data_IF_005449842312
#
_entry.id   IF_005449842312
#
_cell.length_a   1.000
_cell.length_b   1.000
_cell.length_c   1.000
_cell.angle_alpha   90.00
_cell.angle_beta   90.00
_cell.angle_gamma   90.00
#
_symmetry.space_group_name_H-M   'P 1'
#
loop_
_entity.id
_entity.type
_entity.pdbx_description
1 polymer ?
#
# COMPACT_ATOMS: atom_id res chain seq x y z
N UNK A 1 -28.21 47.49 -42.23
CA UNK A 1 -28.68 46.04 -41.45
C UNK A 1 -27.73 45.10 -42.53
N UNK A 2 -26.57 44.61 -41.86
CA UNK A 2 -25.88 44.11 -42.37
C UNK A 2 -24.59 43.44 -41.38
N UNK A 3 -25.33 42.68 -40.55
CA UNK A 3 -24.26 41.99 -39.66
C UNK A 3 -24.59 40.13 -39.30
N UNK A 4 -25.74 39.77 -39.77
CA UNK A 4 -26.53 38.79 -39.22
C UNK A 4 -25.62 36.91 -40.52
N UNK A 5 -24.74 37.36 -41.25
CA UNK A 5 -24.53 36.42 -42.04
C UNK A 5 -22.89 35.69 -41.88
N UNK A 6 -22.52 36.11 -40.68
CA UNK A 6 -21.21 35.36 -40.22
C UNK A 6 -20.76 34.27 -39.34
N UNK A 7 -22.11 34.31 -38.44
CA UNK A 7 -22.37 33.45 -37.46
C UNK A 7 -22.46 32.02 -37.99
N UNK A 8 -23.45 32.28 -38.93
CA UNK A 8 -23.89 30.70 -39.66
C UNK A 8 -23.04 29.82 -40.12
N UNK A 9 -21.86 30.63 -40.28
CA UNK A 9 -20.83 29.94 -41.43
C UNK A 9 -20.15 29.01 -40.31
N UNK A 10 -19.82 29.48 -39.23
CA UNK A 10 -18.75 29.13 -38.26
C UNK A 10 -19.32 27.85 -37.80
N UNK A 11 -20.68 28.07 -37.22
CA UNK A 11 -21.63 26.92 -37.05
C UNK A 11 -21.74 25.89 -37.66
N UNK A 12 -21.70 26.12 -39.10
CA UNK A 12 -21.28 25.02 -40.20
C UNK A 12 -20.50 24.22 -40.05
N UNK A 13 -19.07 25.27 -40.41
CA UNK A 13 -17.91 24.74 -39.94
C UNK A 13 -17.83 23.62 -38.97
N UNK A 14 -17.80 23.89 -37.79
CA UNK A 14 -17.39 23.07 -36.33
C UNK A 14 -18.83 21.94 -36.66
N UNK A 15 -19.80 22.16 -37.12
CA UNK A 15 -20.51 20.53 -37.10
C UNK A 15 -19.94 19.80 -37.96
N UNK A 16 -19.35 20.21 -39.18
CA UNK A 16 -18.96 19.75 -40.43
C UNK A 16 -17.38 18.76 -39.67
N UNK A 17 -17.07 19.49 -39.12
CA UNK A 17 -15.47 19.15 -38.36
C UNK A 17 -15.82 18.01 -37.22
N UNK A 18 -16.85 18.06 -36.35
CA UNK A 18 -17.72 17.57 -35.27
C UNK A 18 -17.87 16.01 -36.35
N UNK A 19 -18.81 15.73 -37.32
CA UNK A 19 -18.86 15.06 -37.72
C UNK A 19 -17.93 14.24 -38.62
N UNK A 20 -16.88 14.78 -39.02
CA UNK A 20 -15.46 13.89 -39.78
C UNK A 20 -14.65 13.55 -38.99
N UNK A 21 -14.41 14.20 -37.37
CA UNK A 21 -14.34 13.39 -36.62
C UNK A 21 -14.76 12.27 -35.77
N UNK A 22 -16.10 12.17 -35.36
CA UNK A 22 -16.98 11.18 -35.40
C UNK A 22 -16.57 9.89 -36.34
N UNK A 23 -16.71 9.98 -37.43
CA UNK A 23 -16.59 9.43 -38.47
C UNK A 23 -14.98 8.48 -38.66
N UNK A 24 -13.85 9.40 -38.56
CA UNK A 24 -12.74 9.05 -38.52
C UNK A 24 -12.65 8.25 -36.94
N UNK A 25 -13.33 8.55 -35.95
CA UNK A 25 -12.84 7.95 -34.83
C UNK A 25 -14.19 6.36 -34.56
N UNK A 26 -15.10 6.59 -35.89
CA UNK A 26 -15.81 5.19 -35.80
C UNK A 26 -14.91 3.76 -36.47
N UNK A 27 -14.49 5.13 -37.73
CA UNK A 27 -13.24 3.85 -38.42
C UNK A 27 -12.43 3.20 -37.74
N UNK A 28 -12.13 4.18 -37.09
CA UNK A 28 -10.68 3.94 -36.21
C UNK A 28 -11.50 2.55 -35.38
N UNK A 29 -12.20 2.12 -34.52
CA UNK A 29 -13.37 1.43 -33.49
C UNK A 29 -13.16 0.10 -34.34
N UNK A 30 -13.56 0.56 -35.64
CA UNK A 30 -14.06 -0.63 -36.73
C UNK A 30 -12.48 -1.22 -36.96
N UNK A 31 -11.34 -1.21 -36.93
CA UNK A 31 -10.47 -1.30 -38.25
C UNK A 31 -9.84 -2.11 -36.53
N UNK A 32 -10.00 -1.49 -34.89
CA UNK A 32 -9.20 -1.79 -34.22
C UNK A 32 -9.99 -3.83 -33.57
N UNK A 33 -11.17 -3.38 -33.87
CA UNK A 33 -11.90 -4.61 -33.55
C UNK A 33 -12.01 -5.87 -34.83
N UNK A 34 -11.78 -5.49 -35.89
CA UNK A 34 -10.80 -6.81 -36.56
C UNK A 34 -10.19 -6.98 -36.67
N UNK A 35 -9.07 -6.50 -35.98
CA UNK A 35 -7.15 -6.79 -36.01
C UNK A 35 -7.72 -7.74 -34.59
N UNK A 36 -8.89 -7.69 -33.83
CA UNK A 36 -8.71 -8.15 -32.99
C UNK A 36 -9.42 -9.70 -33.35
N UNK A 37 -10.47 -9.42 -34.19
CA UNK A 37 -11.29 -10.52 -34.78
C UNK A 37 -10.77 -12.27 -34.67
N UNK A 38 -9.39 -12.39 -35.11
CA UNK A 38 -8.82 -13.17 -35.72
C UNK A 38 -8.40 -13.67 -34.54
N UNK A 39 -8.42 -13.18 -32.77
CA UNK A 39 -8.59 -14.14 -31.46
C UNK A 39 -9.78 -14.58 -31.35
N UNK A 40 -11.00 -13.81 -31.48
CA UNK A 40 -11.87 -13.44 -30.76
C UNK A 40 -13.16 -14.11 -31.72
N UNK A 41 -12.77 -14.49 -33.05
CA UNK A 41 -13.41 -16.19 -33.44
C UNK A 41 -13.63 -16.91 -33.02
N UNK A 42 -12.06 -17.39 -32.03
CA UNK A 42 -12.15 -18.92 -31.56
C UNK A 42 -12.45 -18.40 -29.69
N UNK A 43 -11.92 -17.36 -29.56
CA UNK A 43 -12.07 -16.80 -28.21
C UNK A 43 -13.03 -16.42 -28.01
N UNK A 44 -14.33 -16.72 -27.62
CA UNK A 44 -15.35 -16.23 -27.83
C UNK A 44 -16.60 -16.28 -26.25
N UNK A 45 -17.57 -15.80 -26.48
CA UNK A 45 -18.31 -15.75 -25.00
C UNK A 45 -18.51 -16.86 -24.68
N UNK A 46 -17.93 -18.23 -25.15
CA UNK A 46 -18.59 -19.76 -25.24
C UNK A 46 -17.36 -20.21 -24.37
N UNK A 47 -15.95 -19.16 -24.14
CA UNK A 47 -15.27 -19.77 -23.47
C UNK A 47 -15.39 -19.63 -22.11
N UNK A 48 -14.24 -21.14 -21.51
CA UNK A 48 -14.51 -20.93 -19.77
C UNK A 48 -13.98 -20.02 -19.44
N UNK A 49 -13.21 -18.60 -19.82
CA UNK A 49 -12.74 -17.36 -19.02
C UNK A 49 -12.68 -16.30 -19.97
N UNK A 50 -13.59 -15.33 -19.27
CA UNK A 50 -14.58 -14.31 -19.71
C UNK A 50 -13.52 -13.14 -20.19
N UNK A 51 -12.77 -13.54 -21.46
CA UNK A 51 -11.64 -13.14 -22.01
C UNK A 51 -12.24 -11.84 -22.58
N UNK A 52 -13.64 -11.58 -23.23
CA UNK A 52 -13.92 -10.66 -23.64
C UNK A 52 -14.27 -9.16 -22.71
N UNK A 53 -14.14 -9.83 -21.43
CA UNK A 53 -14.47 -8.96 -20.44
C UNK A 53 -13.60 -7.28 -20.70
N UNK A 54 -12.42 -7.69 -21.26
CA UNK A 54 -11.69 -7.05 -21.69
C UNK A 54 -11.72 -5.54 -22.12
N UNK A 55 -12.99 -5.98 -23.20
CA UNK A 55 -13.18 -4.35 -23.82
C UNK A 55 -14.19 -3.40 -22.96
N UNK A 56 -14.29 -4.13 -21.17
CA UNK A 56 -15.01 -3.22 -20.61
C UNK A 56 -14.19 -2.40 -19.68
N UNK A 57 -12.93 -2.72 -20.12
CA UNK A 57 -11.40 -2.25 -19.63
C UNK A 57 -11.11 -0.84 -20.28
N UNK A 58 -9.73 -0.39 -19.65
CA UNK A 58 -9.85 0.58 -20.48
C UNK A 58 -8.59 0.17 -21.29
N UNK A 59 -7.99 -0.99 -20.98
CA UNK A 59 -7.01 -1.59 -22.15
C UNK A 59 -7.65 -2.60 -23.51
N UNK A 60 -9.33 -2.41 -23.48
CA UNK A 60 -10.23 -2.85 -24.36
C UNK A 60 -11.34 -1.91 -24.81
N UNK A 61 -10.55 -0.84 -24.90
CA UNK A 61 -11.57 0.62 -24.97
C UNK A 61 -11.51 0.73 -26.69
N UNK A 62 -12.19 0.45 -27.64
CA UNK A 62 -11.45 0.53 -28.94
C UNK A 62 -11.58 2.28 -29.59
N UNK A 63 -12.32 3.11 -28.32
CA UNK A 63 -12.63 4.32 -29.10
C UNK A 63 -11.23 5.11 -28.66
N UNK A 64 -10.14 4.22 -27.43
CA UNK A 64 -9.34 5.17 -27.56
C UNK A 64 -8.17 4.52 -28.25
N UNK A 65 -7.32 5.07 -29.43
CA UNK A 65 -6.10 4.50 -30.07
C UNK A 65 -4.81 4.54 -29.29
N UNK A 66 -4.88 4.29 -28.42
CA UNK A 66 -3.70 3.86 -27.05
C UNK A 66 -4.07 2.61 -26.71
N UNK A 67 -4.99 2.26 -26.51
CA UNK A 67 -5.34 0.79 -25.85
C UNK A 67 -5.11 -0.04 -26.77
N UNK A 68 -4.41 -1.35 -26.13
CA UNK A 68 -3.66 -1.95 -26.89
C UNK A 68 -4.77 -3.18 -27.63
N UNK A 69 -4.33 -3.71 -28.36
CA UNK A 69 -4.87 -5.30 -29.08
C UNK A 69 -4.55 -6.53 -28.43
N UNK A 70 -5.03 -7.51 -28.67
CA UNK A 70 -5.00 -8.95 -28.13
C UNK A 70 -3.24 -8.98 -27.97
N UNK A 71 -2.85 -9.05 -29.88
CA UNK A 71 -1.28 -9.02 -30.05
C UNK A 71 -0.28 -7.92 -29.09
N UNK A 72 -0.61 -7.27 -28.64
CA UNK A 72 0.26 -6.38 -27.84
C UNK A 72 0.35 -6.63 -26.81
N UNK A 73 -0.22 -7.77 -26.24
CA UNK A 73 0.43 -8.20 -24.77
C UNK A 73 0.63 -9.59 -25.22
N UNK A 74 -0.42 -10.33 -26.18
CA UNK A 74 -0.15 -12.13 -26.21
C UNK A 74 1.19 -12.39 -27.50
N UNK A 75 1.46 -11.47 -28.03
CA UNK A 75 2.23 -11.51 -29.62
C UNK A 75 1.67 -11.62 -30.18
N UNK A 76 2.47 -11.97 -31.68
CA UNK A 76 1.57 -12.55 -32.90
C UNK A 76 1.15 -13.76 -32.84
N UNK A 77 1.76 -14.36 -32.29
CA UNK A 77 1.32 -15.89 -31.99
C UNK A 77 0.77 -16.83 -33.51
N UNK A 78 1.64 -16.46 -34.16
CA UNK A 78 1.27 -17.24 -35.47
C UNK A 78 1.68 -18.44 -35.71
N UNK A 79 2.28 -19.10 -34.35
CA UNK A 79 2.39 -21.20 -34.19
C UNK A 79 0.79 -21.05 -33.47
N UNK A 80 0.05 -20.66 -33.27
CA UNK A 80 -0.88 -20.77 -31.77
C UNK A 80 -2.43 -20.49 -33.22
N UNK A 81 -2.15 -19.59 -33.88
CA UNK A 81 -3.11 -19.32 -35.00
C UNK A 81 -2.96 -20.66 -36.23
N UNK A 82 -2.15 -21.22 -36.14
CA UNK A 82 -2.03 -22.41 -37.29
C UNK A 82 -2.11 -23.76 -36.73
N UNK A 83 -1.61 -23.62 -35.29
CA UNK A 83 -2.11 -25.00 -34.89
C UNK A 83 -2.45 -24.77 -33.18
N UNK A 84 -3.62 -25.03 -32.74
CA UNK A 84 -3.86 -24.86 -31.52
C UNK A 84 -3.76 -25.40 -30.61
N UNK A 85 -2.53 -26.20 -30.38
CA UNK A 85 -2.73 -26.42 -29.71
C UNK A 85 -0.66 -26.28 -29.39
N UNK A 86 -0.33 -25.37 -30.13
CA UNK A 86 1.04 -24.32 -29.90
C UNK A 86 0.33 -23.46 -29.00
N UNK A 87 1.31 -23.13 -27.79
CA UNK A 87 0.46 -22.13 -27.00
C UNK A 87 0.78 -20.59 -27.92
N UNK A 88 0.30 -19.49 -27.39
CA UNK A 88 0.45 -18.30 -27.87
C UNK A 88 1.60 -18.05 -27.46
N UNK A 89 2.66 -16.63 -28.64
CA UNK A 89 3.94 -16.12 -27.69
C UNK A 89 3.91 -15.86 -26.28
N UNK A 90 3.09 -15.54 -25.63
CA UNK A 90 3.25 -14.94 -24.24
C UNK A 90 1.50 -15.45 -23.02
N UNK A 91 1.77 -16.23 -22.47
CA UNK A 91 0.79 -17.38 -21.91
C UNK A 91 0.76 -16.50 -20.52
N UNK A 92 0.03 -15.40 -20.04
CA UNK A 92 -0.27 -15.12 -18.41
C UNK A 92 -0.76 -15.90 -17.75
N UNK A 93 -1.79 -16.64 -18.05
CA UNK A 93 -2.83 -17.86 -17.09
C UNK A 93 -2.34 -18.66 -15.92
N UNK A 94 -2.28 -18.40 -15.10
CA UNK A 94 -1.51 -19.08 -13.83
C UNK A 94 -1.79 -20.73 -13.86
N UNK A 95 -3.10 -21.09 -14.31
CA UNK A 95 -3.06 -22.39 -14.75
C UNK A 95 -2.89 -23.06 -15.57
N UNK A 96 -2.22 -22.30 -16.51
CA UNK A 96 -1.62 -22.65 -17.92
C UNK A 96 -0.33 -23.67 -17.16
N UNK A 97 -0.44 -25.01 -17.83
CA UNK A 97 1.04 -25.64 -17.74
C UNK A 97 2.23 -25.28 -18.40
N UNK A 98 2.35 -24.14 -19.44
CA UNK A 98 2.64 -23.38 -20.41
C UNK A 98 2.98 -21.78 -19.73
N UNK A 99 2.77 -21.28 -18.97
CA UNK A 99 3.01 -20.63 -18.53
C UNK A 99 4.01 -19.58 -18.77
N UNK A 100 3.95 -18.60 -19.43
CA UNK A 100 5.32 -17.63 -19.86
C UNK A 100 6.34 -17.16 -18.53
N UNK A 101 7.53 -17.11 -18.62
CA UNK A 101 8.49 -16.47 -17.60
C UNK A 101 7.94 -14.93 -16.87
N UNK A 102 8.10 -14.72 -16.01
CA UNK A 102 7.73 -13.75 -15.44
C UNK A 102 8.06 -12.46 -15.84
N UNK A 103 9.56 -12.32 -16.78
CA UNK A 103 9.79 -10.92 -17.53
C UNK A 103 9.38 -11.22 -18.58
N UNK A 104 9.16 -12.33 -19.43
CA UNK A 104 8.43 -12.14 -20.63
C UNK A 104 7.10 -11.68 -20.45
N UNK A 105 6.19 -11.62 -19.17
CA UNK A 105 4.84 -11.53 -19.22
C UNK A 105 4.93 -10.05 -18.38
N UNK A 106 5.66 -9.59 -17.87
CA UNK A 106 5.88 -7.83 -17.20
C UNK A 106 6.22 -7.13 -18.68
N UNK A 107 7.62 -7.63 -19.29
CA UNK A 107 7.89 -6.87 -21.06
C UNK A 107 6.61 -6.70 -21.69
N UNK A 108 5.37 -7.37 -21.96
CA UNK A 108 4.14 -6.91 -22.26
C UNK A 108 3.52 -5.76 -22.18
N UNK A 109 3.59 -5.82 -20.55
CA UNK A 109 3.37 -4.28 -19.83
C UNK A 109 4.43 -3.18 -19.79
N UNK A 110 5.38 -3.54 -19.73
CA UNK A 110 6.64 -2.36 -19.30
C UNK A 110 6.56 -1.66 -20.57
N UNK A 111 6.59 -2.07 -21.79
CA UNK A 111 6.23 -1.26 -22.78
C UNK A 111 5.50 -0.51 -22.94
N UNK A 112 4.40 -0.12 -22.77
CA UNK A 112 3.63 0.91 -22.17
C UNK A 112 3.47 1.60 -20.39
N UNK A 113 3.45 1.25 -19.75
CA UNK A 113 3.76 0.77 -18.13
C UNK A 113 4.93 1.17 -17.72
N UNK A 114 5.95 1.97 -18.07
CA UNK A 114 6.97 2.35 -17.61
C UNK A 114 7.21 3.81 -16.60
N UNK A 115 8.55 3.94 -15.89
CA UNK A 115 8.47 5.13 -15.40
C UNK A 115 8.69 6.21 -16.06
N UNK A 116 8.50 6.53 -16.93
CA UNK A 116 8.64 7.66 -18.24
C UNK A 116 6.93 8.14 -17.69
N UNK A 117 6.70 7.19 -18.03
CA UNK A 117 4.92 7.55 -18.47
C UNK A 117 4.21 7.62 -17.18
N UNK A 118 4.85 6.40 -16.03
CA UNK A 118 4.11 6.73 -14.83
C UNK A 118 5.15 6.40 -13.70
N UNK A 119 4.98 7.91 -12.86
CA UNK A 119 6.30 7.79 -12.05
C UNK A 119 6.41 7.39 -11.31
N UNK A 120 4.98 6.40 -10.56
CA UNK A 120 4.96 5.78 -9.54
C UNK A 120 5.76 3.92 -10.10
N UNK A 121 6.11 3.66 -11.17
CA UNK A 121 6.54 2.52 -11.75
C UNK A 121 8.23 2.56 -11.40
N UNK A 122 8.42 1.85 -10.64
CA UNK A 122 9.91 1.72 -10.19
C UNK A 122 9.92 0.45 -10.23
N UNK A 123 9.29 -0.39 -11.49
CA UNK A 123 9.23 -2.18 -11.12
C UNK A 123 10.69 -2.64 -11.67
N UNK A 124 11.84 -2.31 -12.22
CA UNK A 124 12.83 -2.79 -12.47
C UNK A 124 13.87 -2.34 -11.52
N UNK A 125 14.05 -3.66 -10.52
CA UNK A 125 15.30 -3.53 -9.65
C UNK A 125 14.01 -3.57 -8.47
N UNK A 126 13.14 -3.33 -8.24
CA UNK A 126 12.20 -4.01 -7.10
C UNK A 126 12.39 -5.20 -6.24
N UNK A 127 12.13 -5.26 -5.34
CA UNK A 127 11.55 -6.29 -4.61
C UNK A 127 11.03 -7.58 -5.20
N UNK A 128 9.06 -7.46 -5.70
CA UNK A 128 8.30 -7.89 -6.33
C UNK A 128 9.22 -8.21 -7.45
N UNK A 129 9.77 -7.76 -8.85
CA UNK A 129 10.36 -7.85 -9.84
C UNK A 129 11.41 -8.87 -9.08
N UNK A 130 12.49 -9.00 -8.51
CA UNK A 130 13.25 -9.31 -8.02
C UNK A 130 13.21 -11.01 -7.88
N UNK A 131 12.02 -10.71 -7.17
CA UNK A 131 11.50 -12.23 -6.69
C UNK A 131 10.62 -13.08 -7.93
N UNK A 132 10.61 -12.46 -8.97
CA UNK A 132 10.20 -13.09 -9.99
C UNK A 132 8.40 -12.91 -10.15
N UNK A 133 7.78 -11.83 -9.18
CA UNK A 133 6.78 -11.76 -9.59
C UNK A 133 6.43 -11.06 -10.94
N UNK A 134 5.26 -11.46 -11.12
CA UNK A 134 4.71 -10.77 -12.30
C UNK A 134 3.27 -9.79 -12.25
N UNK A 135 3.35 -9.03 -13.08
CA UNK A 135 1.82 -7.59 -12.96
C UNK A 135 0.56 -8.45 -12.74
N UNK A 136 0.73 -9.35 -13.49
CA UNK A 136 -0.52 -10.02 -13.58
C UNK A 136 -0.63 -10.82 -12.31
N UNK A 137 0.17 -11.20 -11.48
CA UNK A 137 -0.24 -11.71 -10.12
C UNK A 137 -1.05 -11.05 -9.34
N UNK A 138 -1.36 -9.58 -9.16
CA UNK A 138 -2.20 -9.16 -8.66
C UNK A 138 -2.96 -8.34 -9.61
N UNK A 139 -2.71 -7.95 -10.88
CA UNK A 139 -3.71 -7.04 -12.07
C UNK A 139 -3.58 -8.23 -12.47
N UNK A 140 -5.41 -8.32 -12.79
CA UNK A 140 -6.85 -8.90 -13.57
C UNK A 140 -6.81 -8.18 -14.65
N UNK A 141 -6.26 -7.50 -15.73
CA UNK A 141 -6.57 -7.01 -17.26
C UNK A 141 -8.08 -7.16 -18.05
N UNK A 142 -8.08 -8.67 -18.03
CA UNK A 142 -9.57 -8.94 -18.48
C UNK A 142 -10.70 -8.68 -17.81
N UNK A 143 -10.72 -8.36 -15.98
CA UNK A 143 -11.71 -8.35 -15.45
C UNK A 143 -12.23 -6.51 -15.41
N UNK A 144 -13.12 -6.10 -15.85
CA UNK A 144 -13.34 -4.66 -15.54
C UNK A 144 -13.46 -4.62 -13.83
N UNK A 145 -13.58 -5.35 -13.22
CA UNK A 145 -13.78 -4.54 -11.67
C UNK A 145 -11.59 -5.44 -10.76
N UNK A 146 -11.38 -4.81 -11.41
CA UNK A 146 -9.67 -5.08 -10.25
C UNK A 146 -9.87 -5.11 -9.40
N UNK A 147 -9.65 -6.17 -8.24
CA UNK A 147 -9.47 -6.18 -7.25
C UNK A 147 -8.49 -6.10 -6.31
N UNK A 148 -6.89 -5.62 -6.89
CA UNK A 148 -6.37 -4.73 -5.99
C UNK A 148 -6.14 -3.32 -6.77
N UNK A 149 -7.19 -2.61 -7.11
CA UNK A 149 -7.65 -1.39 -7.24
C UNK A 149 -8.39 -0.87 -6.34
N UNK A 150 -9.66 -2.05 -6.05
CA UNK A 150 -10.26 -1.54 -4.64
C UNK A 150 -10.26 -1.58 -3.73
N UNK A 151 -10.44 -0.49 -2.48
CA UNK A 151 -10.06 -0.60 -1.35
C UNK A 151 -10.58 -1.49 -0.84
N UNK A 152 -11.87 -1.83 -1.20
CA UNK A 152 -12.52 -3.23 -0.61
C UNK A 152 -11.93 -4.67 -0.38
N UNK A 153 -10.66 -4.97 -1.90
CA UNK A 153 -10.06 -5.90 -1.56
C UNK A 153 -8.70 -6.01 -2.35
N UNK A 154 -8.13 -4.90 -2.03
CA UNK A 154 -6.80 -4.72 -2.52
C UNK A 154 -6.02 -5.68 -0.77
N UNK A 155 -6.75 -5.80 0.18
CA UNK A 155 -5.60 -6.09 0.94
C UNK A 155 -5.80 -7.61 0.91
N UNK A 156 -6.67 -8.15 0.43
CA UNK A 156 -6.93 -9.63 0.28
C UNK A 156 -6.01 -10.24 -0.74
N UNK A 157 -5.91 -9.67 -1.94
CA UNK A 157 -4.31 -9.79 -3.08
C UNK A 157 -3.41 -9.80 -2.26
N UNK A 158 -2.92 -8.85 -1.47
CA UNK A 158 -1.37 -8.63 -0.57
C UNK A 158 -1.25 -9.45 -0.08
N UNK A 159 -2.79 -10.25 0.57
CA UNK A 159 -2.70 -11.17 1.85
C UNK A 159 -2.29 -12.87 1.15
N UNK A 160 -2.65 -12.32 -0.30
CA UNK A 160 -2.33 -14.13 -0.77
C UNK A 160 -0.89 -14.75 -0.49
N UNK A 161 0.36 -13.76 -0.72
CA UNK A 161 1.41 -13.83 -0.10
C UNK A 161 2.23 -13.36 1.03
N UNK A 162 1.76 -12.20 1.82
CA UNK A 162 2.00 -11.84 2.78
C UNK A 162 0.83 -11.70 4.18
N UNK A 163 1.16 -13.16 4.53
CA UNK A 163 0.13 -14.15 5.46
C UNK A 163 0.55 -13.63 7.01
N UNK A 164 1.77 -13.04 7.33
CA UNK A 164 2.16 -12.36 8.58
C UNK A 164 1.73 -10.97 8.53
N UNK A 165 1.51 -10.59 8.19
CA UNK A 165 0.42 -8.82 7.93
C UNK A 165 -0.92 -9.17 7.78
N UNK A 166 -1.38 -10.07 7.32
CA UNK A 166 -2.72 -10.45 7.47
C UNK A 166 -2.92 -10.91 8.74
N UNK A 167 -2.30 -11.90 9.46
CA UNK A 167 -2.08 -11.70 10.92
C UNK A 167 -2.11 -10.81 12.02
N UNK A 168 -1.43 -10.04 11.53
CA UNK A 168 -1.34 -8.59 12.39
C UNK A 168 -1.98 -7.48 12.63
N UNK A 169 -2.92 -7.58 11.29
CA UNK A 169 -4.00 -6.42 10.88
C UNK A 169 -5.29 -6.80 11.64
N UNK A 170 -5.17 -8.34 12.50
CA UNK A 170 -6.88 -8.53 12.98
C UNK A 170 -6.11 -8.54 14.57
N UNK A 171 -5.26 -8.03 14.71
CA UNK A 171 -4.45 -7.50 16.45
C UNK A 171 -5.49 -6.28 17.14
N UNK A 172 -5.86 -6.67 18.25
CA UNK A 172 -6.77 -5.16 18.79
C UNK A 172 -6.63 -4.25 18.81
N UNK A 173 -4.92 -3.62 18.44
CA UNK A 173 -4.40 -2.31 18.13
C UNK A 173 -4.08 -2.78 16.79
N UNK A 174 -4.87 -2.21 15.75
CA UNK A 174 -3.67 -2.33 14.29
C UNK A 174 -4.93 -1.07 13.15
N UNK A 175 -3.93 -0.52 12.52
CA UNK A 175 -4.08 0.23 11.22
C UNK A 175 -5.73 -0.33 11.04
N UNK A 176 -6.54 1.02 10.48
CA UNK A 176 -8.19 0.29 9.97
C UNK A 176 -7.87 -0.08 8.48
N UNK A 177 -7.22 -1.19 7.87
CA UNK A 177 -7.14 -2.06 6.88
C UNK A 177 -8.19 -2.94 6.68
N UNK A 178 -8.55 -3.08 7.91
CA UNK A 178 -9.67 -4.82 7.36
C UNK A 178 -11.03 -3.99 7.53
N UNK A 179 -11.39 -4.60 6.53
CA UNK A 179 -13.10 -4.13 6.84
C UNK A 179 -13.59 -4.22 7.82
N UNK A 180 -14.50 -3.33 8.76
CA UNK A 180 -14.73 -3.26 10.25
C UNK A 180 -16.48 -3.21 9.73
N UNK A 181 -17.21 -3.03 8.80
CA UNK A 181 -18.98 -3.74 8.69
C UNK A 181 -18.96 -3.84 7.35
N UNK A 182 -20.14 -4.56 7.45
CA UNK A 182 -21.10 -4.74 5.87
C UNK A 182 -21.07 -3.80 4.92
N UNK A 183 -20.32 -3.97 3.90
CA UNK A 183 -20.37 -2.89 3.21
C UNK A 183 -19.69 -1.48 3.30
N UNK A 184 -18.80 -1.32 4.37
CA UNK A 184 -18.50 -0.26 3.97
C UNK A 184 -16.54 -0.59 4.56
N UNK A 185 -15.58 -0.03 2.73
CA UNK A 185 -14.02 -0.24 2.41
C UNK A 185 -13.70 0.16 3.70
N UNK A 186 -11.94 -0.49 4.09
CA UNK A 186 -11.08 0.25 5.06
C UNK A 186 -10.93 1.40 4.66
N UNK A 187 -10.38 1.95 5.87
CA UNK A 187 -10.26 3.21 5.51
C UNK A 187 -8.78 3.70 5.20
N UNK A 188 -8.11 2.62 5.09
CA UNK A 188 -6.58 2.64 4.89
C UNK A 188 -6.52 1.25 3.92
N UNK A 189 -5.33 1.54 2.89
CA UNK A 189 -5.22 0.25 2.03
C UNK A 189 -3.92 0.03 1.84
N UNK A 190 -3.25 -0.96 1.38
CA UNK A 190 -1.79 -1.07 1.80
C UNK A 190 -0.97 -0.35 0.51
N UNK A 191 -1.51 0.10 -0.22
CA UNK A 191 -0.89 1.17 -0.90
C UNK A 191 -0.73 2.52 -0.46
N UNK A 192 -1.34 3.03 0.81
CA UNK A 192 -1.36 4.32 1.21
C UNK A 192 0.00 4.58 1.78
N UNK A 193 0.65 3.57 2.41
CA UNK A 193 1.93 3.28 2.98
C UNK A 193 3.13 3.18 2.25
N UNK A 194 2.94 1.53 1.37
CA UNK A 194 3.85 1.08 -0.04
C UNK A 194 3.36 1.10 -1.55
N UNK A 195 4.66 1.21 -1.60
CA UNK A 195 4.67 1.27 -3.48
C UNK A 195 5.05 -0.22 -3.95
N UNK A 196 4.08 -0.95 -4.22
CA UNK A 196 4.23 -2.92 -4.89
C UNK A 196 5.42 -2.52 -6.13
N UNK A 197 5.13 -1.65 -6.81
CA UNK A 197 5.98 -1.25 -8.07
C UNK A 197 6.97 -0.76 -7.47
N UNK A 198 7.99 -1.12 -6.59
CA UNK A 198 9.25 -0.03 -6.70
C UNK A 198 8.87 1.10 -5.91
N UNK A 199 9.83 1.61 -4.74
CA UNK A 199 10.50 2.86 -4.34
C UNK A 199 11.71 2.79 -3.46
N UNK A 200 12.14 4.02 -3.30
CA UNK A 200 13.24 4.55 -3.05
C UNK A 200 13.24 4.44 -1.56
N UNK A 201 12.09 4.27 -0.69
CA UNK A 201 11.97 4.44 0.41
C UNK A 201 11.99 2.28 1.16
N UNK A 202 12.58 2.29 2.69
CA UNK A 202 12.98 0.73 2.83
C UNK A 202 11.63 0.09 2.74
N UNK A 203 11.27 -0.96 2.56
CA UNK A 203 10.30 -1.93 2.42
C UNK A 203 9.09 -1.73 1.72
N UNK A 204 9.39 -0.58 0.45
CA UNK A 204 8.67 -0.29 -0.22
C UNK A 204 7.78 0.97 -0.26
N UNK A 205 8.53 1.65 0.94
CA UNK A 205 7.63 2.74 1.62
C UNK A 205 7.68 3.45 0.22
N UNK A 206 6.50 4.43 0.17
CA UNK A 206 5.79 5.50 -0.54
C UNK A 206 6.29 6.97 -0.21
N UNK A 207 7.33 7.06 1.12
CA UNK A 207 8.23 8.03 1.20
C UNK A 207 9.44 7.65 1.25
N UNK A 208 10.71 8.02 1.44
CA UNK A 208 12.33 7.60 1.66
C UNK A 208 12.54 7.36 3.22
N UNK A 209 11.83 7.49 4.08
CA UNK A 209 11.70 6.74 5.28
C UNK A 209 10.49 6.24 6.23
N UNK A 210 10.59 5.84 7.36
CA UNK A 210 9.70 5.10 7.64
C UNK A 210 8.80 6.44 8.39
N UNK A 211 9.49 7.53 9.01
CA UNK A 211 9.27 8.63 9.87
C UNK A 211 8.31 9.85 8.89
N UNK A 212 8.73 10.28 7.72
CA UNK A 212 8.43 10.52 6.83
C UNK A 212 6.89 9.92 6.09
N UNK A 213 6.70 8.53 5.91
CA UNK A 213 5.85 7.67 5.70
C UNK A 213 4.80 8.17 6.52
N UNK A 214 5.04 7.74 8.03
CA UNK A 214 3.86 8.29 8.98
C UNK A 214 3.33 9.53 9.02
N UNK A 215 4.23 10.38 9.11
CA UNK A 215 3.94 11.53 8.91
C UNK A 215 3.27 12.36 8.20
N UNK A 216 2.74 11.64 7.21
CA UNK A 216 1.82 11.99 6.08
C UNK A 216 0.44 11.86 6.29
N UNK A 217 0.06 11.30 7.70
CA UNK A 217 -1.28 11.29 8.41
C UNK A 217 -0.77 12.08 9.89
N UNK A 218 0.04 11.36 10.82
CA UNK A 218 0.61 11.64 12.03
C UNK A 218 1.92 13.39 12.11
N UNK A 219 0.86 13.77 11.00
CA UNK A 219 1.51 15.53 11.14
C UNK A 219 2.18 16.43 12.60
N UNK A 220 1.35 15.82 13.46
CA UNK A 220 1.41 16.54 14.75
C UNK A 220 2.48 15.71 15.72
N UNK A 221 2.91 14.59 14.92
CA UNK A 221 3.88 13.81 15.73
C UNK A 221 5.74 14.49 15.28
N UNK A 222 5.33 15.30 13.93
CA UNK A 222 6.56 15.44 13.55
C UNK A 222 7.36 16.88 14.25
N UNK A 223 6.64 17.54 14.91
CA UNK A 223 7.42 19.13 15.21
C UNK A 223 7.20 19.85 14.51
N UNK A 224 8.02 20.69 14.76
CA UNK A 224 8.85 20.87 15.48
C UNK A 224 9.16 20.95 16.91
N UNK A 225 9.87 20.46 17.51
CA UNK A 225 9.53 20.10 18.78
C UNK A 225 10.97 21.04 19.48
N UNK A 226 10.93 21.91 20.63
CA UNK A 226 11.94 22.28 21.61
C UNK A 226 13.18 21.17 22.10
N UNK A 227 12.27 20.30 23.00
CA UNK A 227 12.76 18.96 23.41
C UNK A 227 12.09 17.58 22.45
N UNK A 228 13.34 16.97 21.16
CA UNK A 228 12.81 16.20 20.67
C UNK A 228 13.60 15.00 21.43
N UNK A 229 12.95 13.66 21.66
CA UNK A 229 12.92 12.47 21.85
C UNK A 229 13.86 11.60 21.11
N UNK A 230 15.25 11.43 21.08
CA UNK A 230 15.92 10.49 20.16
C UNK A 230 15.40 9.42 19.55
N UNK A 231 14.54 8.80 19.95
CA UNK A 231 14.28 7.42 19.58
C UNK A 231 13.20 7.37 18.68
N UNK A 232 12.24 8.48 18.86
CA UNK A 232 10.98 9.15 18.29
C UNK A 232 11.72 9.64 16.69
N UNK A 233 13.01 10.55 16.58
CA UNK A 233 13.36 10.91 15.49
C UNK A 233 13.82 10.30 14.66
N UNK A 234 14.82 8.95 15.29
CA UNK A 234 15.39 8.05 14.51
C UNK A 234 14.34 6.99 13.50
N UNK A 235 13.51 6.85 14.57
CA UNK A 235 12.34 5.71 13.56
C UNK A 235 10.94 5.64 14.50
N UNK A 236 10.13 5.99 14.25
CA UNK A 236 8.52 5.43 15.09
C UNK A 236 8.77 4.10 14.81
N UNK A 237 9.18 3.24 14.58
CA UNK A 237 9.61 1.69 14.39
C UNK A 237 10.50 1.15 15.88
N UNK A 238 10.95 2.31 16.91
CA UNK A 238 11.73 2.23 17.45
C UNK A 238 10.30 1.18 18.88
N UNK A 239 9.02 2.44 18.49
CA UNK A 239 8.05 1.87 19.58
C UNK A 239 6.80 0.95 18.79
N UNK A 240 6.94 1.21 17.82
CA UNK A 240 5.49 0.65 17.08
C UNK A 240 5.81 0.27 16.22
N UNK A 241 4.32 -0.92 16.44
CA UNK A 241 4.34 -1.87 15.11
C UNK A 241 2.88 -1.68 14.25
N UNK A 242 3.61 -1.11 12.75
CA UNK A 242 2.39 -0.32 11.92
C UNK A 242 1.29 -1.06 11.57
N UNK A 243 1.60 -2.24 11.49
CA UNK A 243 1.03 -3.61 10.78
C UNK A 243 -0.34 -3.86 11.80
N UNK A 244 0.30 -4.26 13.31
CA UNK A 244 -0.97 -4.17 14.27
C UNK A 244 -0.19 -4.99 15.00
N UNK A 245 -0.94 -4.89 16.99
CA UNK A 245 -0.34 -5.10 18.03
C UNK A 245 -0.99 -5.84 19.06
N UNK A 246 -1.21 -6.81 19.86
CA UNK A 246 -1.74 -6.54 20.89
C UNK A 246 -1.73 -5.54 22.09
N UNK A 247 -0.92 -4.47 21.92
CA UNK A 247 -0.59 -3.50 22.94
C UNK A 247 -1.46 -2.33 22.18
N UNK A 248 -2.27 -1.54 23.15
CA UNK A 248 -2.52 -0.21 22.58
C UNK A 248 -1.76 0.91 21.88
N UNK A 249 -2.30 1.41 20.96
CA UNK A 249 -1.60 2.51 20.25
C UNK A 249 -0.40 2.07 19.46
N UNK A 250 -0.51 0.47 19.07
CA UNK A 250 0.45 -0.17 18.20
C UNK A 250 2.33 -0.64 18.62
N UNK A 251 1.76 -0.26 20.23
CA UNK A 251 3.26 -0.56 20.71
C UNK A 251 3.79 -1.85 20.63
N UNK A 252 5.01 -2.00 20.53
CA UNK A 252 5.80 -3.55 20.27
C UNK A 252 5.32 -3.70 21.75
N UNK A 253 5.61 -3.55 23.04
CA UNK A 253 5.44 -3.95 23.59
C UNK A 253 4.83 -2.65 25.06
N UNK A 254 4.18 -3.43 25.79
CA UNK A 254 3.57 -2.04 26.57
C UNK A 254 4.20 -1.53 27.49
N UNK A 255 3.93 -0.21 27.87
CA UNK A 255 4.78 0.40 28.94
C UNK A 255 4.10 0.01 30.27
N UNK A 256 5.48 -0.43 31.28
CA UNK A 256 6.21 0.12 31.53
C UNK A 256 7.61 -0.06 30.54
N UNK A 257 7.48 -1.32 30.66
CA UNK A 257 8.51 -2.45 30.12
C UNK A 257 9.10 -1.38 28.66
N UNK A 258 7.87 -1.42 27.33
CA UNK A 258 9.08 -0.74 26.38
C UNK A 258 9.78 0.62 26.72
N UNK A 259 9.52 1.50 27.71
CA UNK A 259 10.21 2.40 28.16
C UNK A 259 12.02 2.17 28.82
N UNK A 260 11.68 0.64 29.44
CA UNK A 260 12.67 -0.20 30.08
C UNK A 260 13.86 -0.64 29.30
N UNK A 261 13.56 -0.58 28.03
CA UNK A 261 14.09 -1.27 27.05
C UNK A 261 15.76 -0.36 26.50
N UNK A 262 15.24 0.39 27.43
CA UNK A 262 16.26 1.56 27.53
C UNK A 262 16.42 2.88 28.42
N UNK A 263 15.61 2.84 29.12
CA UNK A 263 15.63 3.79 30.77
C UNK A 263 15.67 2.65 32.05
N UNK A 264 16.90 2.78 32.14
CA UNK A 264 17.17 1.64 33.39
C UNK A 264 17.30 2.48 34.88
N UNK A 265 17.77 4.07 34.60
CA UNK A 265 18.18 4.95 35.55
C UNK A 265 17.19 5.44 36.17
N UNK A 266 17.14 6.12 37.63
CA UNK A 266 16.77 6.57 38.44
C UNK A 266 15.17 5.54 38.78
N UNK A 267 14.13 6.70 39.10
CA UNK A 267 13.17 5.94 39.45
C UNK A 267 12.17 4.77 38.23
N UNK A 268 12.93 4.40 37.29
CA UNK A 268 12.01 3.58 35.81
C UNK A 268 13.01 2.09 36.00
N UNK A 269 13.36 1.90 37.44
CA UNK A 269 13.94 0.22 37.54
C UNK A 269 12.76 0.07 38.72
N UNK A 270 12.27 1.29 39.69
CA UNK A 270 11.60 0.82 40.91
C UNK A 270 9.82 0.58 40.60
N UNK A 271 9.61 1.03 38.89
CA UNK A 271 7.68 1.02 38.94
C UNK A 271 7.79 -0.77 38.80
N UNK A 272 8.97 -1.63 38.12
CA UNK A 272 8.40 -3.10 37.83
C UNK A 272 8.44 -3.83 39.50
N UNK A 273 8.95 -3.35 40.58
CA UNK A 273 9.21 -3.94 42.00
C UNK A 273 7.61 -4.59 42.38
N UNK A 274 6.85 -4.98 41.82
CA UNK A 274 5.51 -5.55 42.21
C UNK A 274 5.98 -6.28 43.31
N UNK A 275 7.16 -7.08 43.55
CA UNK A 275 7.14 -7.72 44.99
C UNK A 275 7.06 -7.12 45.99
N UNK A 276 7.01 -5.71 46.27
CA UNK A 276 7.32 -5.16 47.40
C UNK A 276 5.69 -3.79 47.14
N UNK A 277 4.90 -4.38 46.90
CA UNK A 277 3.29 -3.78 46.90
C UNK A 277 3.07 -3.76 48.23
N UNK A 278 3.54 -3.96 49.42
CA UNK A 278 3.30 -4.00 50.90
C UNK A 278 4.14 -2.90 51.54
N UNK A 279 3.36 -1.89 52.19
CA UNK A 279 3.54 -1.57 53.38
C UNK A 279 5.02 -1.49 53.47
N UNK A 280 6.01 -0.28 52.96
CA UNK A 280 7.10 0.11 53.50
C UNK A 280 8.34 -1.06 53.37
N UNK A 281 8.76 -1.34 52.49
CA UNK A 281 9.77 -2.58 52.50
C UNK A 281 11.35 -1.95 52.87
N UNK A 282 11.41 -2.39 54.13
CA UNK A 282 12.65 -2.50 54.84
C UNK A 282 14.34 -3.27 53.69
N UNK A 283 14.54 -1.91 53.11
CA UNK A 283 15.89 -2.99 52.74
C UNK A 283 16.82 -3.25 53.77
N UNK A 284 17.41 -4.39 53.78
CA UNK A 284 18.83 -5.03 54.76
C UNK A 284 19.60 -4.70 54.08
N UNK A 285 20.45 -3.69 54.56
CA UNK A 285 22.02 -3.57 53.64
C UNK A 285 22.94 -3.46 54.97
N UNK A 286 23.45 -4.80 54.78
CA UNK A 286 24.49 -5.48 55.62
C UNK A 286 23.92 -5.29 57.47
N UNK A 287 22.98 -6.18 57.33
CA UNK A 287 22.12 -6.51 58.63
C UNK A 287 21.45 -5.09 59.51
N UNK A 288 21.62 -3.72 58.66
CA UNK A 288 20.91 -2.91 59.10
C UNK A 288 19.52 -2.49 58.55
N UNK A 289 18.75 -2.22 58.91
CA UNK A 289 17.56 -1.45 58.01
C UNK A 289 17.20 0.06 57.22
N UNK A 290 17.36 -0.37 56.56
CA UNK A 290 17.23 1.44 55.86
C UNK A 290 15.98 1.37 55.80
N UNK A 291 15.52 2.47 56.18
CA UNK A 291 14.06 2.81 55.91
C UNK A 291 14.54 3.59 54.61
N UNK A 292 13.66 3.54 53.44
CA UNK A 292 13.46 4.57 52.06
C UNK A 292 14.89 4.58 50.89
N UNK A 293 15.61 3.96 51.60
CA UNK A 293 16.79 4.48 50.03
C UNK A 293 16.29 3.24 48.99
N UNK A 294 15.45 2.24 48.76
CA UNK A 294 14.76 1.13 47.91
C UNK A 294 13.66 1.32 48.21
N UNK A 295 13.02 1.27 48.60
CA UNK A 295 11.46 1.17 49.02
C UNK A 295 10.42 2.01 47.62
N UNK A 296 10.23 1.00 46.79
CA UNK A 296 9.43 1.73 45.76
C UNK A 296 8.49 2.52 45.99
N UNK A 297 8.04 3.95 45.69
CA UNK A 297 7.39 4.90 46.05
C UNK A 297 6.21 4.29 45.76
N UNK A 298 5.05 3.85 46.89
CA UNK A 298 3.60 3.38 46.68
C UNK A 298 3.09 4.18 45.03
N UNK A 299 2.95 5.27 44.63
CA UNK A 299 2.78 6.12 43.90
C UNK A 299 3.30 6.20 42.35
N UNK A 300 4.77 5.30 42.48
CA UNK A 300 5.14 4.64 41.22
C UNK A 300 5.22 3.29 41.25
N UNK A 301 4.43 2.36 41.80
CA UNK A 301 3.95 0.70 42.04
C UNK A 301 3.21 0.93 40.94
N UNK A 302 2.96 -0.39 39.83
CA UNK A 302 2.20 -0.42 39.19
C UNK A 302 1.54 0.75 37.57
N UNK A 303 2.18 1.64 38.06
CA UNK A 303 1.80 3.09 37.36
C UNK A 303 2.92 2.71 35.77
N UNK A 304 1.70 3.30 34.68
CA UNK A 304 2.65 3.65 33.61
C UNK A 304 3.59 4.87 33.52
N UNK A 305 4.83 4.77 32.63
CA UNK A 305 5.42 5.74 32.38
C UNK A 305 4.81 7.19 32.47
N UNK A 306 3.64 7.00 30.89
CA UNK A 306 2.95 7.61 30.33
C UNK A 306 1.94 8.33 30.95
N UNK A 307 1.46 7.96 33.05
CA UNK A 307 0.63 8.69 33.41
C UNK A 307 1.44 10.42 34.06
N UNK A 308 2.63 10.13 34.10
CA UNK A 308 3.71 11.62 34.28
C UNK A 308 4.42 12.23 32.80
N UNK A 309 4.91 11.07 31.75
CA UNK A 309 5.71 11.21 31.04
C UNK A 309 4.83 11.29 29.28
N UNK A 310 3.80 12.15 29.26
CA UNK A 310 2.80 12.09 27.93
C UNK A 310 3.31 12.56 27.11
N UNK A 311 4.23 13.39 27.23
CA UNK A 311 4.86 14.29 25.58
C UNK A 311 6.10 13.80 25.14
N UNK A 312 6.21 12.06 24.66
CA UNK A 312 7.21 11.17 24.42
C UNK A 312 7.37 11.52 23.22
N UNK A 313 6.83 11.75 21.97
CA UNK A 313 7.09 12.52 20.84
C UNK A 313 7.96 13.33 20.68
N UNK A 314 7.83 14.69 21.33
CA UNK A 314 8.60 15.61 21.73
C UNK A 314 7.65 16.99 22.15
N UNK A 315 8.52 18.05 22.59
CA UNK A 315 7.87 19.11 23.80
C UNK A 315 8.15 20.06 23.14
N UNK A 316 7.09 20.91 23.27
CA UNK A 316 7.26 22.70 23.51
C UNK A 316 7.24 23.08 24.96
N UNK A 317 7.16 22.42 25.76
CA UNK A 317 6.40 22.89 26.95
C UNK A 317 7.45 23.41 28.03
N UNK A 318 7.36 23.87 29.29
CA UNK A 318 8.79 24.79 29.49
C UNK A 318 9.53 23.41 30.83
N UNK A 319 8.74 22.63 31.14
CA UNK A 319 9.35 21.51 31.44
C UNK A 319 10.44 20.70 30.92
N UNK A 320 10.78 20.44 29.78
CA UNK A 320 12.03 20.71 28.91
C UNK A 320 11.96 19.11 28.64
N UNK A 321 12.93 18.31 28.52
CA UNK A 321 13.67 17.34 28.28
C UNK A 321 12.88 15.94 29.31
N UNK A 322 12.22 16.26 29.79
CA UNK A 322 11.27 15.23 31.34
C UNK A 322 9.98 14.80 30.59
N UNK A 323 9.72 15.32 29.55
CA UNK A 323 8.83 15.30 28.43
C UNK A 323 6.91 15.11 29.51
N UNK A 324 7.04 15.90 30.50
CA UNK A 324 6.08 16.17 31.34
C UNK A 324 5.42 16.94 31.24
N UNK A 325 3.94 17.36 31.14
CA UNK A 325 3.14 18.29 31.77
C UNK A 325 3.13 19.13 32.83
#
# INVERSE_FOLDING_TARGET
MVRLSRLGSLSAFILLWAAAAAAQQGAAVKAALAADEVCTTCHNETWAKPILAIYQTPHGNRADPRAPGCRSCHGPSEGHLSDFNTSPDVVFGAASKRLSRAEARNAACLACHDSKVLPRMNWIGSQHESHGIACTSCHNIHAPDQKVLSKATQAEVCFACHKAQRAQIRRMSAHPLAVTGIGSPPKMVCSDCHNPHGSTGPALLVKNSVNETCYACHAEKRGPFLWEHSPVVDSCLNCHTPHGSTNASLLKTRAPFLCQECHSGDHAAQINSGANLGTGAVTTINGLQQAGAAATRAQLAARACLNCHVLIHGSNHPAGAKFQR
#
